data_IF_263477148713
#
_entry.id   IF_263477148713
#
_cell.length_a   1.000
_cell.length_b   1.000
_cell.length_c   1.000
_cell.angle_alpha   90.00
_cell.angle_beta   90.00
_cell.angle_gamma   90.00
#
_symmetry.space_group_name_H-M   'P 1'
#
loop_
_entity.id
_entity.type
_entity.pdbx_description
1 polymer ?
#
# COMPACT_ATOMS: atom_id res chain seq x y z
N UNK A 1 -21.05 -0.84 16.69
CA UNK A 1 -20.10 -1.27 16.16
C UNK A 1 -19.61 -2.48 16.25
N UNK A 2 -18.91 -2.94 15.51
CA UNK A 2 -18.42 -4.74 15.83
C UNK A 2 -17.59 -5.26 16.71
N UNK A 3 -18.27 -6.35 17.39
CA UNK A 3 -17.07 -6.57 18.33
C UNK A 3 -15.73 -6.55 18.02
N UNK A 4 -15.25 -7.15 16.77
CA UNK A 4 -14.19 -7.45 16.62
C UNK A 4 -13.07 -5.90 16.64
N UNK A 5 -13.57 -4.93 16.05
CA UNK A 5 -13.50 -3.36 16.20
C UNK A 5 -13.11 -3.06 17.80
N UNK A 6 -14.25 -3.66 18.54
CA UNK A 6 -13.99 -3.07 19.62
C UNK A 6 -12.89 -3.61 20.60
N UNK A 7 -12.43 -4.90 20.11
CA UNK A 7 -11.11 -5.77 20.29
C UNK A 7 -9.94 -5.27 20.11
N UNK A 8 -9.71 -4.84 18.92
CA UNK A 8 -8.61 -4.04 17.90
C UNK A 8 -8.37 -2.61 19.05
N UNK A 9 -9.56 -2.43 19.30
CA UNK A 9 -9.40 -0.72 19.61
C UNK A 9 -8.80 -1.03 21.41
N UNK A 10 -9.44 -2.25 22.05
CA UNK A 10 -8.99 -2.44 23.35
C UNK A 10 -7.13 -3.30 22.99
N UNK A 11 -7.12 -4.04 22.05
CA UNK A 11 -5.57 -4.35 22.55
C UNK A 11 -4.41 -2.81 21.82
N UNK A 12 -5.40 -1.94 21.06
CA UNK A 12 -4.20 -1.08 20.89
C UNK A 12 -4.00 0.21 21.99
N UNK A 13 -5.44 0.26 23.09
CA UNK A 13 -5.20 0.75 24.48
C UNK A 13 -4.22 -0.06 25.08
N UNK A 14 -4.28 -1.74 24.96
CA UNK A 14 -3.25 -2.27 25.87
C UNK A 14 -1.69 -1.88 25.21
N UNK A 15 -1.93 -1.91 24.52
CA UNK A 15 -0.35 -1.48 23.83
C UNK A 15 -0.03 -0.37 24.49
N UNK A 16 -0.39 0.88 24.38
CA UNK A 16 -0.29 1.86 24.49
C UNK A 16 0.22 2.07 26.32
N UNK A 17 -1.03 1.72 26.74
CA UNK A 17 -0.43 1.34 28.25
C UNK A 17 0.78 0.39 29.01
N UNK A 18 0.93 -0.14 28.34
CA UNK A 18 2.29 -1.38 28.18
C UNK A 18 3.09 -0.32 28.34
N UNK A 19 3.02 0.38 26.62
CA UNK A 19 4.24 1.29 26.26
C UNK A 19 5.15 2.59 27.35
N UNK A 20 3.84 2.76 27.82
CA UNK A 20 3.84 3.84 29.14
C UNK A 20 4.50 3.17 30.65
N UNK A 21 4.45 2.17 31.03
CA UNK A 21 5.31 1.17 31.86
C UNK A 21 6.32 0.79 31.58
N UNK A 22 6.71 0.28 30.20
CA UNK A 22 7.75 -0.05 30.05
C UNK A 22 8.78 0.78 29.89
N UNK A 23 8.40 1.93 30.16
CA UNK A 23 9.08 3.57 30.10
C UNK A 23 9.71 4.05 28.75
N UNK A 24 9.30 3.12 27.59
CA UNK A 24 10.16 3.06 26.35
C UNK A 24 10.01 4.60 25.94
N UNK A 25 8.98 5.17 26.15
CA UNK A 25 8.64 6.95 25.52
C UNK A 25 8.88 7.48 26.53
N UNK A 26 9.51 9.00 26.49
CA UNK A 26 9.43 10.00 26.57
C UNK A 26 8.77 10.81 27.97
N UNK A 27 9.20 11.25 28.95
CA UNK A 27 8.08 11.15 29.88
C UNK A 27 7.06 12.33 29.45
N UNK A 28 8.26 13.64 28.71
CA UNK A 28 6.86 14.77 27.86
C UNK A 28 5.94 14.06 27.03
N UNK A 29 5.79 12.94 25.97
CA UNK A 29 4.87 12.31 26.01
C UNK A 29 4.26 11.13 26.24
N UNK A 30 4.39 11.20 27.60
CA UNK A 30 3.46 10.32 28.28
C UNK A 30 1.73 11.08 28.31
N UNK A 31 1.96 11.69 28.89
CA UNK A 31 0.51 12.34 29.21
C UNK A 31 -0.10 12.53 28.02
N UNK A 32 0.44 13.04 26.89
CA UNK A 32 -0.19 12.89 25.25
C UNK A 32 -0.91 11.36 25.04
N UNK A 33 -0.08 10.60 25.81
CA UNK A 33 -0.51 8.84 25.11
C UNK A 33 -1.86 8.67 26.29
N UNK A 34 -1.54 9.18 27.42
CA UNK A 34 -2.70 8.99 28.33
C UNK A 34 -4.06 9.81 27.80
N UNK A 35 -3.98 10.89 27.26
CA UNK A 35 -4.86 11.61 26.45
C UNK A 35 -5.61 10.90 25.00
N UNK A 36 -4.47 10.29 24.65
CA UNK A 36 -4.68 9.47 23.45
C UNK A 36 -5.55 8.35 23.60
N UNK A 37 -5.58 7.32 24.67
CA UNK A 37 -5.81 6.27 25.25
C UNK A 37 -7.48 6.80 25.78
N UNK A 38 -7.83 7.58 26.26
CA UNK A 38 -8.86 8.23 26.80
C UNK A 38 -9.92 8.61 25.12
N UNK A 39 -9.53 9.51 24.57
CA UNK A 39 -9.90 9.82 23.10
C UNK A 39 -10.49 8.38 22.31
N UNK A 40 -9.80 7.61 22.22
CA UNK A 40 -10.43 6.58 21.66
C UNK A 40 -10.68 5.55 22.49
N UNK A 41 -10.94 5.55 23.76
CA UNK A 41 -11.93 4.69 24.89
C UNK A 41 -13.37 5.28 23.87
N UNK A 42 -13.66 6.79 24.68
CA UNK A 42 -14.78 7.20 24.38
C UNK A 42 -14.96 7.35 22.43
N UNK A 43 -14.21 7.47 21.50
CA UNK A 43 -14.54 7.00 20.05
C UNK A 43 -15.28 5.81 19.63
N UNK A 44 -14.99 4.86 20.41
CA UNK A 44 -15.30 3.52 20.43
C UNK A 44 -16.07 3.07 21.39
N UNK A 45 -16.26 3.78 22.70
CA UNK A 45 -17.00 2.74 23.54
C UNK A 45 -16.42 1.78 24.01
N UNK A 46 -15.25 1.80 24.47
CA UNK A 46 -14.09 0.84 24.93
C UNK A 46 -13.72 1.46 26.00
N UNK A 47 -14.04 1.06 27.56
CA UNK A 47 -13.23 1.52 28.67
C UNK A 47 -12.26 0.32 28.95
N UNK A 48 -11.11 0.46 29.06
CA UNK A 48 -10.50 -0.21 29.29
C UNK A 48 -10.53 -0.75 31.23
N UNK A 49 -11.22 0.68 31.89
CA UNK A 49 -10.97 0.21 33.39
C UNK A 49 -12.20 -0.80 33.90
N UNK A 50 -12.95 -1.08 32.84
CA UNK A 50 -14.45 -1.75 32.82
C UNK A 50 -14.13 -3.37 33.13
N UNK A 51 -14.09 -4.15 33.66
CA UNK A 51 -13.49 -5.28 34.19
C UNK A 51 -14.43 -6.47 33.18
N UNK A 52 -15.21 -6.39 33.07
CA UNK A 52 -16.48 -6.86 32.03
C UNK A 52 -15.96 -6.83 30.77
N UNK A 53 -15.81 -5.36 30.04
CA UNK A 53 -15.03 -5.21 28.53
C UNK A 53 -13.87 -5.82 28.62
N UNK A 54 -13.21 -5.62 29.78
CA UNK A 54 -11.39 -6.01 29.46
C UNK A 54 -11.43 -7.61 29.39
N UNK A 55 -12.10 -9.00 30.03
CA UNK A 55 -12.50 -9.98 29.83
C UNK A 55 -13.28 -10.13 28.42
N UNK A 56 -13.90 -9.50 28.10
CA UNK A 56 -14.92 -9.71 27.05
C UNK A 56 -14.09 -9.35 25.44
N UNK A 57 -13.47 -8.32 25.83
CA UNK A 57 -12.82 -7.63 25.17
C UNK A 57 -11.27 -7.89 24.46
N UNK A 58 -10.52 -8.76 25.61
CA UNK A 58 -8.85 -9.09 25.40
C UNK A 58 -8.74 -10.31 24.61
N UNK A 59 -7.48 -10.06 23.65
CA UNK A 59 -7.16 -11.09 22.64
C UNK A 59 -5.67 -12.11 23.81
N UNK A 60 -5.62 -12.41 24.87
CA UNK A 60 -4.70 -12.77 25.50
C UNK A 60 -4.86 -14.07 25.15
N UNK A 61 -3.37 -14.95 25.17
CA UNK A 61 -2.70 -14.90 25.54
C UNK A 61 -1.65 -13.65 24.05
N UNK A 62 -2.45 -13.58 22.69
CA UNK A 62 -1.69 -12.82 22.04
C UNK A 62 -1.88 -11.70 21.92
N UNK A 63 -0.42 -10.91 22.07
CA UNK A 63 -0.36 -9.33 22.01
C UNK A 63 -0.15 -8.34 20.92
N UNK A 64 -0.83 -7.37 20.47
CA UNK A 64 -0.86 -6.91 19.09
C UNK A 64 0.41 -6.70 18.67
N UNK A 65 1.48 -6.96 19.57
CA UNK A 65 2.86 -6.51 19.09
C UNK A 65 3.18 -7.79 18.39
N UNK A 66 3.05 -9.15 18.93
CA UNK A 66 2.83 -10.43 18.32
C UNK A 66 1.87 -10.93 17.34
N UNK A 67 0.94 -10.08 17.30
CA UNK A 67 0.21 -10.35 15.45
C UNK A 67 0.83 -9.62 14.58
N UNK A 68 0.86 -8.21 15.06
CA UNK A 68 1.67 -7.80 14.00
C UNK A 68 3.01 -8.87 13.81
N UNK A 69 3.77 -8.96 14.61
CA UNK A 69 5.22 -9.64 14.05
C UNK A 69 4.78 -10.83 13.25
N UNK A 70 3.85 -11.45 14.01
CA UNK A 70 2.98 -12.84 12.46
C UNK A 70 2.64 -12.40 11.50
N UNK A 71 2.11 -11.41 11.23
CA UNK A 71 1.68 -10.70 10.40
C UNK A 71 2.47 -10.20 9.45
N UNK A 72 3.18 -9.87 9.86
CA UNK A 72 4.98 -9.09 9.21
C UNK A 72 5.98 -10.12 8.58
N UNK A 73 5.66 -11.16 9.07
CA UNK A 73 6.56 -12.50 9.17
C UNK A 73 5.84 -13.72 7.96
N UNK A 74 4.62 -13.53 8.52
CA UNK A 74 3.61 -14.26 7.26
C UNK A 74 3.83 -13.57 6.59
N UNK A 75 3.50 -12.46 5.94
CA UNK A 75 3.47 -11.17 4.77
C UNK A 75 5.34 -11.63 4.02
N UNK A 76 6.10 -11.57 4.90
CA UNK A 76 7.17 -11.76 4.24
C UNK A 76 7.89 -13.03 3.58
N UNK A 77 6.97 -13.87 3.88
CA UNK A 77 7.03 -15.86 4.03
C UNK A 77 6.31 -15.55 2.69
N UNK A 78 4.85 -14.74 2.70
CA UNK A 78 4.55 -14.88 1.83
C UNK A 78 4.75 -14.33 -0.03
N UNK A 79 5.31 -12.80 0.52
CA UNK A 79 6.64 -12.58 -0.47
C UNK A 79 7.36 -13.39 -0.95
N UNK A 80 7.95 -13.94 -0.38
CA UNK A 80 9.05 -14.63 -0.42
C UNK A 80 8.76 -15.92 -1.23
N UNK A 81 7.60 -16.74 -0.64
CA UNK A 81 6.55 -17.62 -1.12
C UNK A 81 6.16 -17.53 -2.70
N UNK A 82 6.05 -16.56 -2.96
CA UNK A 82 5.18 -15.56 -4.02
C UNK A 82 6.13 -15.73 -4.90
N UNK A 83 7.50 -15.15 -4.57
CA UNK A 83 8.84 -15.32 -4.98
C UNK A 83 9.14 -16.31 -5.41
N UNK A 84 8.95 -17.87 -4.84
CA UNK A 84 9.33 -19.15 -5.10
C UNK A 84 7.82 -20.13 -6.06
N UNK A 85 7.20 -19.41 -5.83
CA UNK A 85 5.64 -19.86 -6.69
C UNK A 85 5.64 -19.17 -8.38
N UNK A 86 6.80 -17.90 -8.45
CA UNK A 86 6.92 -17.42 -9.28
C UNK A 86 8.76 -17.66 -9.42
N UNK A 87 8.81 -18.91 -9.15
CA UNK A 87 9.86 -19.11 -9.81
C UNK A 87 10.24 -19.78 -10.96
N UNK A 88 10.41 -18.84 -11.86
CA UNK A 88 11.20 -19.12 -12.76
C UNK A 88 11.93 -17.89 -13.05
N UNK A 89 13.19 -17.98 -12.44
CA UNK A 89 14.37 -17.08 -12.46
C UNK A 89 14.15 -15.88 -12.43
N UNK A 90 14.18 -15.52 -10.97
CA UNK A 90 15.25 -14.15 -10.40
C UNK A 90 16.37 -14.32 -9.60
N UNK A 91 17.69 -13.90 -9.99
CA UNK A 91 18.83 -13.98 -9.13
C UNK A 91 19.00 -12.87 -9.73
N UNK A 92 20.35 -12.01 -9.04
CA UNK A 92 19.88 -11.36 -7.86
C UNK A 92 20.25 -9.60 -7.68
N UNK A 93 19.91 -9.27 -7.44
CA UNK A 93 19.80 -7.62 -6.72
C UNK A 93 21.14 -7.10 -6.53
N UNK A 94 22.17 -6.54 -7.66
CA UNK A 94 22.89 -5.79 -6.99
C UNK A 94 23.62 -4.49 -8.40
N UNK A 95 23.00 -5.00 -9.68
CA UNK A 95 23.30 -4.26 -10.90
C UNK A 95 21.87 -3.65 -11.54
N UNK A 96 22.33 -2.18 -12.04
CA UNK A 96 21.10 -1.59 -12.47
C UNK A 96 20.15 -2.73 -13.44
N UNK A 97 18.99 -2.74 -13.98
CA UNK A 97 18.74 -3.66 -14.94
C UNK A 97 19.59 -4.07 -15.92
N UNK A 98 19.88 -5.12 -16.47
CA UNK A 98 20.77 -5.87 -17.41
C UNK A 98 20.02 -4.88 -18.67
N UNK A 99 21.23 -4.58 -20.08
CA UNK A 99 20.68 -4.58 -21.01
C UNK A 99 19.35 -5.36 -21.85
N UNK A 100 19.48 -6.51 -21.36
CA UNK A 100 18.84 -7.68 -21.75
C UNK A 100 17.46 -7.24 -20.84
N UNK A 101 17.04 -7.15 -19.95
CA UNK A 101 16.12 -7.28 -19.17
C UNK A 101 15.29 -5.64 -19.55
N UNK A 102 16.05 -4.54 -19.50
CA UNK A 102 15.41 -3.53 -20.44
C UNK A 102 15.09 -3.81 -21.78
N UNK A 103 15.90 -4.35 -22.63
CA UNK A 103 15.14 -4.95 -23.84
C UNK A 103 13.94 -5.96 -23.88
N UNK A 104 13.84 -6.46 -22.61
CA UNK A 104 12.50 -7.07 -22.88
C UNK A 104 11.70 -7.01 -21.67
N UNK A 105 12.07 -5.36 -21.02
CA UNK A 105 10.76 -4.69 -20.91
C UNK A 105 10.47 -3.53 -21.43
N UNK A 106 11.02 -3.34 -22.56
CA UNK A 106 10.69 -2.62 -23.86
C UNK A 106 9.77 -3.53 -24.93
N UNK A 107 9.92 -4.82 -24.73
CA UNK A 107 9.49 -5.92 -25.39
C UNK A 107 7.47 -5.54 -24.77
N UNK A 108 7.68 -5.86 -22.99
CA UNK A 108 6.97 -6.10 -22.32
C UNK A 108 5.28 -5.18 -22.73
N UNK A 109 6.31 -3.25 -22.77
CA UNK A 109 6.42 -2.40 -22.93
C UNK A 109 4.93 -2.58 -24.56
N UNK A 110 5.72 -3.10 -25.27
CA UNK A 110 5.38 -3.28 -26.67
C UNK A 110 3.97 -3.79 -26.65
N UNK A 111 4.16 -4.92 -26.30
CA UNK A 111 2.80 -5.89 -25.84
C UNK A 111 1.50 -5.22 -25.20
N UNK A 112 1.96 -4.52 -24.09
CA UNK A 112 1.24 -3.04 -23.54
C UNK A 112 -0.06 -2.34 -24.33
N UNK A 113 1.17 -2.22 -25.03
CA UNK A 113 0.77 -0.71 -26.35
C UNK A 113 -0.40 -1.31 -27.44
N UNK A 114 -0.04 -2.62 -27.63
CA UNK A 114 -0.90 -3.36 -28.96
C UNK A 114 -2.34 -3.96 -27.73
N UNK A 115 -2.71 -4.27 -26.57
CA UNK A 115 -3.45 -4.80 -25.91
C UNK A 115 -3.88 -3.20 -25.60
N UNK A 116 -3.69 -2.10 -25.50
CA UNK A 116 -3.64 -0.95 -25.22
C UNK A 116 -4.89 -0.07 -26.41
N UNK A 117 -4.58 -0.93 -27.54
CA UNK A 117 -4.71 -0.56 -28.46
C UNK A 117 -6.48 -1.14 -29.13
N UNK A 118 -6.24 -2.27 -28.73
CA UNK A 118 -6.99 -3.87 -28.45
C UNK A 118 -8.31 -3.13 -27.45
N UNK A 119 -7.81 -2.07 -26.63
CA UNK A 119 -8.74 -2.10 -25.49
C UNK A 119 -8.89 -2.84 -24.39
N UNK A 120 -7.86 -3.79 -24.55
CA UNK A 120 -7.76 -5.03 -23.64
C UNK A 120 -6.64 -4.42 -22.37
N UNK A 121 -7.59 -3.76 -21.63
CA UNK A 121 -7.01 -2.52 -20.61
C UNK A 121 -5.98 -3.39 -19.57
N UNK A 122 -6.95 -4.77 -19.25
CA UNK A 122 -6.20 -5.60 -17.88
C UNK A 122 -5.32 -6.19 -18.62
N UNK A 123 -5.25 -6.61 -19.55
CA UNK A 123 -3.95 -7.55 -20.13
C UNK A 123 -2.77 -6.66 -20.48
N UNK A 124 -3.31 -5.40 -20.95
CA UNK A 124 -2.22 -4.24 -20.68
C UNK A 124 -1.50 -3.61 -18.91
N UNK A 125 -2.19 -3.73 -18.33
CA UNK A 125 -1.76 -3.61 -17.34
C UNK A 125 -0.88 -4.59 -16.66
N UNK A 126 -1.31 -5.79 -16.66
CA UNK A 126 0.07 -6.65 -16.73
C UNK A 126 1.20 -6.74 -17.43
N UNK A 127 1.54 -6.44 -18.84
CA UNK A 127 2.27 -6.02 -19.47
C UNK A 127 3.17 -5.00 -19.63
N UNK A 128 2.64 -3.81 -18.73
CA UNK A 128 3.33 -2.97 -18.46
C UNK A 128 4.03 -3.46 -16.70
N UNK A 129 3.25 -3.99 -15.71
CA UNK A 129 3.61 -4.20 -14.59
C UNK A 129 5.38 -4.98 -14.92
N UNK A 130 4.76 -6.22 -15.76
CA UNK A 130 5.85 -7.12 -16.47
C UNK A 130 7.57 -5.63 -16.58
N UNK A 131 6.81 -4.80 -17.39
CA UNK A 131 8.16 -4.18 -18.16
C UNK A 131 9.00 -3.20 -16.53
N UNK A 132 8.06 -2.97 -15.90
CA UNK A 132 8.35 -2.20 -14.35
C UNK A 132 9.00 -2.98 -13.82
N UNK A 133 8.53 -4.33 -13.19
CA UNK A 133 9.40 -5.54 -12.73
C UNK A 133 10.97 -5.69 -13.32
N UNK A 134 10.63 -6.13 -14.83
CA UNK A 134 12.37 -5.89 -15.09
C UNK A 134 13.36 -4.23 -15.52
N UNK A 135 12.39 -3.36 -15.90
CA UNK A 135 13.25 -2.19 -15.66
C UNK A 135 12.28 -1.03 -14.68
N UNK A 136 12.45 -0.59 -13.38
CA UNK A 136 11.69 0.27 -12.76
C UNK A 136 11.93 1.97 -13.38
N UNK A 137 13.18 1.69 -13.73
CA UNK A 137 14.37 3.12 -13.97
C UNK A 137 13.17 4.23 -15.33
N UNK A 138 12.31 3.73 -15.67
CA UNK A 138 11.86 4.11 -17.26
C UNK A 138 10.66 4.53 -16.64
N UNK A 139 10.24 6.12 -16.43
CA UNK A 139 9.13 6.85 -16.36
C UNK A 139 8.39 6.54 -17.33
N UNK A 140 8.11 5.92 -18.67
CA UNK A 140 7.05 5.48 -19.28
C UNK A 140 6.31 4.60 -19.39
N UNK A 141 7.10 3.46 -18.38
CA UNK A 141 5.93 2.17 -18.44
C UNK A 141 4.83 2.75 -17.14
N UNK A 142 5.15 3.52 -16.15
CA UNK A 142 4.16 3.83 -15.31
C UNK A 142 3.07 4.80 -15.90
N UNK A 143 3.80 5.85 -16.69
CA UNK A 143 2.77 6.69 -17.40
C UNK A 143 2.15 5.78 -18.53
N UNK A 144 2.30 4.83 -18.60
CA UNK A 144 1.70 3.82 -19.79
C UNK A 144 0.80 2.95 -19.02
N UNK A 145 0.71 2.83 -18.10
CA UNK A 145 -0.03 1.84 -16.93
C UNK A 145 -1.52 2.68 -15.72
N UNK A 146 -0.87 4.05 -16.23
CA UNK A 146 -1.48 5.24 -15.77
C UNK A 146 -2.35 5.01 -16.82
N UNK A 147 -2.48 5.61 -18.32
CA UNK A 147 -3.48 5.43 -18.93
C UNK A 147 -4.39 4.31 -19.43
N UNK A 148 -3.60 3.27 -18.85
CA UNK A 148 -4.63 1.87 -18.98
C UNK A 148 -5.62 1.90 -17.57
N UNK A 149 -5.08 2.34 -16.37
CA UNK A 149 -6.32 2.43 -15.33
C UNK A 149 -7.29 3.42 -15.49
N UNK A 150 -6.54 4.91 -16.08
CA UNK A 150 -8.12 5.58 -16.26
C UNK A 150 -8.54 5.69 -17.41
N UNK A 151 -7.68 4.81 -18.71
CA UNK A 151 -9.20 3.70 -19.74
C UNK A 151 -10.07 2.87 -19.22
N UNK A 152 -9.56 2.23 -17.89
CA UNK A 152 -10.66 1.26 -17.23
C UNK A 152 -11.32 2.01 -16.08
N UNK A 153 -11.27 3.12 -15.95
CA UNK A 153 -11.87 4.06 -14.96
C UNK A 153 -11.50 4.05 -13.54
N UNK A 154 -10.38 3.61 -13.33
CA UNK A 154 -9.86 3.90 -12.17
C UNK A 154 -8.75 4.97 -12.40
N UNK A 155 -9.73 5.96 -11.92
CA UNK A 155 -8.66 7.34 -11.66
C UNK A 155 -7.95 7.56 -10.43
N UNK A 156 -7.93 6.20 -9.28
CA UNK A 156 -6.97 6.69 -7.84
C UNK A 156 -5.65 5.83 -8.52
N UNK A 157 -5.81 4.54 -8.94
CA UNK A 157 -4.86 3.69 -9.30
C UNK A 157 -4.25 5.02 -10.53
N UNK A 158 -4.84 5.19 -11.75
CA UNK A 158 -4.09 6.01 -12.56
C UNK A 158 -3.22 7.22 -11.81
N UNK A 159 -3.87 7.75 -10.67
CA UNK A 159 -2.78 8.92 -10.24
C UNK A 159 -1.43 8.31 -9.21
N UNK A 160 -1.84 7.32 -8.74
CA UNK A 160 -0.66 6.75 -7.93
C UNK A 160 0.19 6.41 -9.28
N UNK A 161 -0.10 5.93 -10.66
CA UNK A 161 1.20 5.76 -11.72
C UNK A 161 1.59 7.01 -11.76
N UNK A 162 1.12 8.11 -12.03
CA UNK A 162 1.48 9.12 -12.82
C UNK A 162 2.49 9.86 -11.67
N UNK A 163 2.23 9.60 -10.20
CA UNK A 163 2.99 10.25 -9.43
C UNK A 163 4.51 9.34 -9.30
N UNK A 164 4.33 8.30 -9.04
CA UNK A 164 5.32 7.24 -9.60
C UNK A 164 6.49 7.49 -10.97
N UNK A 165 5.67 8.13 -11.77
CA UNK A 165 6.04 8.22 -13.42
C UNK A 165 7.18 9.80 -13.29
N UNK A 166 6.34 10.42 -12.16
CA UNK A 166 7.41 11.77 -11.64
C UNK A 166 8.55 11.85 -10.61
N UNK A 167 8.63 10.96 -9.91
CA UNK A 167 9.65 9.97 -8.78
C UNK A 167 10.41 9.64 -9.47
N UNK A 168 10.66 8.66 -10.68
CA UNK A 168 11.11 8.34 -11.63
C UNK A 168 12.00 9.27 -12.19
N UNK A 169 11.38 9.92 -12.91
CA UNK A 169 11.75 11.48 -13.61
C UNK A 169 10.99 12.53 -13.35
N UNK A 170 11.41 13.86 -12.88
CA UNK A 170 10.45 14.52 -12.36
C UNK A 170 10.29 15.53 -13.58
N UNK A 171 10.78 15.84 -14.49
CA UNK A 171 10.70 16.07 -15.91
C UNK A 171 9.76 15.28 -17.22
N UNK A 172 9.42 14.52 -16.69
CA UNK A 172 8.84 14.27 -17.36
C UNK A 172 7.28 14.23 -18.05
N UNK A 173 6.70 15.00 -18.69
CA UNK A 173 5.75 15.76 -19.03
C UNK A 173 4.63 14.92 -18.99
N UNK A 174 4.67 14.07 -19.67
CA UNK A 174 3.73 13.37 -19.93
C UNK A 174 3.09 12.40 -18.73
N UNK A 175 3.53 12.79 -17.51
CA UNK A 175 3.34 12.14 -16.35
C UNK A 175 1.78 13.44 -16.03
N UNK A 176 2.79 14.98 -15.89
CA UNK A 176 2.07 15.85 -15.65
C UNK A 176 0.32 15.89 -16.57
N UNK A 177 0.15 15.64 -17.51
CA UNK A 177 -0.18 15.76 -18.52
C UNK A 177 -1.81 14.23 -17.62
N UNK A 178 -0.86 13.32 -17.75
CA UNK A 178 -1.67 11.72 -17.05
C UNK A 178 -2.26 12.74 -15.61
N UNK A 179 -1.79 13.30 -14.64
CA UNK A 179 -2.14 13.99 -13.23
C UNK A 179 -3.27 14.80 -13.67
N UNK A 180 -3.34 16.27 -14.52
CA UNK A 180 -4.26 16.73 -14.98
C UNK A 180 -5.24 15.90 -15.61
N UNK A 181 -5.42 15.26 -16.55
CA UNK A 181 -6.45 14.26 -16.90
C UNK A 181 -7.61 13.61 -16.02
N UNK A 182 -6.59 13.18 -15.08
CA UNK A 182 -7.25 12.42 -13.85
C UNK A 182 -7.36 13.14 -13.03
N UNK A 183 -6.96 14.14 -12.16
CA UNK A 183 -7.48 15.36 -11.30
C UNK A 183 -9.21 15.30 -11.78
N UNK A 184 -8.87 16.32 -13.27
CA UNK A 184 -9.69 17.12 -13.41
C UNK A 184 -11.26 15.73 -13.29
N UNK A 185 -10.95 14.37 -14.23
CA UNK A 185 -12.06 13.49 -13.62
C UNK A 185 -12.58 13.65 -12.11
N UNK A 186 -11.52 13.56 -11.71
CA UNK A 186 -11.89 13.08 -10.19
C UNK A 186 -12.72 14.06 -9.40
N UNK A 187 -12.29 15.25 -9.26
CA UNK A 187 -12.45 16.22 -9.16
C UNK A 187 -14.72 16.71 -9.78
N UNK A 188 -14.21 16.09 -10.94
CA UNK A 188 -15.83 16.29 -11.11
C UNK A 188 -16.55 15.12 -11.04
N UNK A 189 -16.35 13.97 -9.99
CA UNK A 189 -17.02 12.51 -9.55
C UNK A 189 -17.11 13.58 -8.28
N UNK A 190 -16.38 13.64 -7.81
CA UNK A 190 -16.58 14.12 -6.11
C UNK A 190 -17.42 15.97 -6.44
N UNK A 191 -17.28 16.55 -7.23
CA UNK A 191 -18.38 17.52 -7.31
C UNK A 191 -20.08 17.18 -7.73
N UNK A 192 -19.99 16.03 -7.49
CA UNK A 192 -21.63 15.53 -7.84
C UNK A 192 -22.27 14.67 -7.16
N UNK A 193 -22.04 14.80 -5.98
CA UNK A 193 -22.35 13.76 -4.83
C UNK A 193 -23.01 15.57 -4.09
#
# INVERSE_FOLDING_TARGET
MSEKQQQLVFAIIEFLNQTIQDGTVKADDQEGLEVAIQCIGEAFGVDPADAEQAQKLSVKPATLQSIFDVFTKTRQKVASQTASAGSAAAAPASAGPSPEDKAQAEKAKQTGNAQMSAKDYDAAIESYDRAISLDPTNPVYFSNRAAAYSSKGDHLAAVGDAEQALAVDPKFVKAYHRLGCVSSSTLVSYACC
#
